data_IF_546897503040
#
_entry.id   IF_546897503040
#
_cell.length_a   1.000
_cell.length_b   1.000
_cell.length_c   1.000
_cell.angle_alpha   90.00
_cell.angle_beta   90.00
_cell.angle_gamma   90.00
#
_symmetry.space_group_name_H-M   'P 1'
#
loop_
_entity.id
_entity.type
_entity.pdbx_description
1 polymer ?
#
# COMPACT_ATOMS: atom_id res chain seq x y z
N UNK A 1 34.77 8.77 -35.50
CA UNK A 1 34.75 9.72 -33.93
C UNK A 1 33.29 10.61 -33.67
N UNK A 2 32.34 10.62 -34.81
CA UNK A 2 31.08 11.57 -35.46
C UNK A 2 29.93 10.47 -34.34
N UNK A 3 29.92 9.07 -34.30
CA UNK A 3 28.84 8.27 -34.14
C UNK A 3 28.96 7.95 -32.75
N UNK A 4 29.44 8.05 -32.07
CA UNK A 4 29.55 7.92 -30.50
C UNK A 4 28.99 8.83 -29.84
N UNK A 5 28.59 10.31 -30.33
CA UNK A 5 28.74 11.37 -29.13
C UNK A 5 26.99 11.44 -29.73
N UNK A 6 26.58 11.08 -30.45
CA UNK A 6 24.63 10.93 -31.02
C UNK A 6 24.31 9.92 -30.01
N UNK A 7 24.61 8.98 -29.50
CA UNK A 7 23.99 8.00 -29.19
C UNK A 7 24.25 8.79 -27.23
N UNK A 8 24.84 8.96 -26.90
CA UNK A 8 25.09 9.40 -25.52
C UNK A 8 23.74 10.53 -25.72
N UNK A 9 24.20 11.59 -26.33
CA UNK A 9 23.16 12.76 -26.35
C UNK A 9 21.57 12.06 -26.49
N UNK A 10 21.51 10.87 -27.35
CA UNK A 10 20.12 10.63 -27.05
C UNK A 10 19.30 9.74 -26.20
N UNK A 11 20.94 9.27 -25.59
CA UNK A 11 20.45 8.38 -23.81
C UNK A 11 20.25 9.66 -23.23
N UNK A 12 20.85 10.52 -22.97
CA UNK A 12 20.55 11.89 -22.06
C UNK A 12 19.41 12.42 -22.26
N UNK A 13 18.84 12.44 -23.47
CA UNK A 13 17.75 13.31 -23.86
C UNK A 13 16.65 12.38 -23.37
N UNK A 14 16.72 11.01 -23.62
CA UNK A 14 15.67 9.44 -23.41
C UNK A 14 15.30 10.40 -21.54
N UNK A 15 16.82 9.72 -20.57
CA UNK A 15 16.69 9.89 -19.25
C UNK A 15 16.23 10.78 -18.62
N UNK A 16 16.45 12.23 -19.47
CA UNK A 16 15.86 13.73 -18.93
C UNK A 16 14.47 13.81 -19.38
N UNK A 17 13.97 13.28 -20.39
CA UNK A 17 12.34 13.24 -20.50
C UNK A 17 12.03 12.59 -19.69
N UNK A 18 12.10 11.60 -19.22
CA UNK A 18 11.97 10.12 -18.60
C UNK A 18 11.75 10.60 -16.96
N UNK A 19 12.65 11.09 -16.42
CA UNK A 19 12.50 11.84 -15.05
C UNK A 19 11.64 13.32 -15.08
N UNK A 20 11.16 13.93 -15.78
CA UNK A 20 10.77 14.74 -15.69
C UNK A 20 9.17 14.43 -16.05
N UNK A 21 9.00 13.34 -16.38
CA UNK A 21 8.17 12.75 -17.12
C UNK A 21 7.55 11.98 -15.13
N UNK A 22 8.39 11.40 -14.40
CA UNK A 22 7.80 10.59 -13.54
C UNK A 22 8.18 11.68 -12.30
N UNK A 23 8.35 12.98 -12.28
CA UNK A 23 8.24 14.06 -11.45
C UNK A 23 7.35 14.10 -10.59
N UNK A 24 7.52 13.86 -9.08
CA UNK A 24 6.74 14.74 -7.78
C UNK A 24 7.19 15.76 -7.07
N UNK A 25 6.80 16.91 -7.25
CA UNK A 25 7.30 18.25 -6.69
C UNK A 25 6.82 18.04 -5.10
N UNK A 26 5.49 17.96 -4.47
CA UNK A 26 5.31 17.87 -3.26
C UNK A 26 6.07 16.54 -2.25
N UNK A 27 7.15 15.93 -2.88
CA UNK A 27 7.88 14.74 -2.32
C UNK A 27 8.55 15.39 -0.93
N UNK A 28 9.08 16.71 -0.72
CA UNK A 28 9.07 17.31 0.67
C UNK A 28 8.24 16.87 1.80
N UNK A 29 7.05 17.16 1.86
CA UNK A 29 5.82 16.81 2.45
C UNK A 29 5.84 15.66 2.74
N UNK A 30 6.18 14.99 2.08
CA UNK A 30 6.21 13.12 2.71
C UNK A 30 7.10 12.80 1.88
N UNK A 31 8.36 13.17 2.58
CA UNK A 31 10.06 12.32 1.65
C UNK A 31 9.92 10.73 2.24
N UNK A 32 9.33 10.30 1.38
CA UNK A 32 9.25 8.60 0.99
C UNK A 32 9.70 8.50 -0.46
N UNK A 33 10.75 7.42 -0.16
CA UNK A 33 11.35 6.89 -1.57
C UNK A 33 10.30 6.32 -2.33
N UNK A 34 10.34 7.08 -3.74
CA UNK A 34 11.51 7.19 -4.36
C UNK A 34 11.52 8.56 -4.72
N UNK A 35 10.83 9.88 -3.67
CA UNK A 35 11.02 11.22 -3.69
C UNK A 35 10.33 11.48 -4.73
N UNK A 36 11.19 12.71 -5.02
CA UNK A 36 11.06 12.91 -6.59
C UNK A 36 10.79 12.28 -7.67
N UNK A 37 10.38 11.06 -7.75
CA UNK A 37 10.87 10.54 -8.91
C UNK A 37 9.58 8.87 -8.62
N UNK A 38 8.29 9.58 -9.12
CA UNK A 38 7.82 7.92 -9.45
C UNK A 38 6.92 7.54 -10.75
N UNK A 39 7.68 6.53 -10.66
CA UNK A 39 7.19 5.94 -11.92
C UNK A 39 6.12 5.02 -11.90
N UNK A 40 5.17 5.25 -12.69
CA UNK A 40 3.74 4.58 -12.90
C UNK A 40 3.79 3.29 -14.00
N UNK A 41 3.26 2.19 -13.03
CA UNK A 41 2.98 0.78 -13.92
C UNK A 41 1.69 0.60 -14.68
N UNK A 42 0.98 0.70 -15.38
CA UNK A 42 -0.30 0.84 -15.98
C UNK A 42 -0.58 -0.81 -16.23
N UNK A 43 -1.67 -1.38 -15.90
CA UNK A 43 -1.88 -2.83 -16.22
C UNK A 43 -3.22 -2.76 -16.59
N UNK A 44 -4.07 -3.46 -16.91
CA UNK A 44 -5.22 -3.69 -17.60
C UNK A 44 -5.63 -5.45 -16.79
N UNK A 45 -6.39 -5.06 -16.17
CA UNK A 45 -7.05 -6.03 -15.09
C UNK A 45 -8.13 -7.05 -16.08
N UNK A 46 -9.04 -6.38 -16.45
CA UNK A 46 -10.25 -6.43 -17.32
C UNK A 46 -10.47 -5.90 -18.20
N UNK A 47 -10.32 -6.45 -19.48
CA UNK A 47 -10.34 -6.05 -21.12
C UNK A 47 -11.33 -4.86 -20.91
N UNK A 48 -11.04 -3.95 -21.27
CA UNK A 48 -11.36 -2.14 -22.08
C UNK A 48 -12.81 -1.85 -20.29
N UNK A 49 -12.36 -2.66 -19.13
CA UNK A 49 -12.86 -2.24 -18.12
C UNK A 49 -12.45 -1.96 -16.67
N UNK A 50 -11.00 -2.40 -16.16
CA UNK A 50 -10.38 -2.45 -15.17
C UNK A 50 -9.25 -2.36 -15.25
N UNK A 51 -8.78 -1.25 -14.81
CA UNK A 51 -6.86 -1.25 -14.54
C UNK A 51 -6.79 -0.44 -13.58
N UNK A 52 -5.34 -0.89 -13.19
CA UNK A 52 -4.51 -0.71 -12.43
C UNK A 52 -3.68 0.30 -12.46
N UNK A 53 -2.63 0.53 -11.94
CA UNK A 53 -1.76 2.02 -11.76
C UNK A 53 -1.06 2.28 -10.32
N UNK A 54 0.08 0.99 -10.40
CA UNK A 54 0.98 0.62 -9.62
C UNK A 54 2.10 1.54 -9.49
N UNK A 55 1.98 2.69 -8.00
CA UNK A 55 3.65 2.98 -7.77
C UNK A 55 4.24 2.34 -6.79
N UNK A 56 5.24 2.41 -6.12
CA UNK A 56 6.08 1.91 -4.99
C UNK A 56 6.44 3.57 -3.74
N UNK A 57 6.40 2.93 -2.76
CA UNK A 57 7.15 3.82 -1.76
C UNK A 57 7.59 3.47 -0.17
N UNK A 58 8.22 3.99 0.19
CA UNK A 58 8.87 3.70 1.61
C UNK A 58 10.14 4.38 2.16
N UNK A 59 10.55 3.62 3.53
CA UNK A 59 11.82 4.41 3.78
C UNK A 59 12.54 3.29 4.44
N UNK A 60 13.90 4.52 4.10
CA UNK A 60 14.97 3.17 3.92
C UNK A 60 15.22 2.06 2.79
N UNK A 61 14.39 2.59 1.80
CA UNK A 61 14.42 1.16 0.56
C UNK A 61 13.29 0.40 1.31
N UNK A 62 12.98 0.18 2.05
CA UNK A 62 11.60 -0.60 2.33
C UNK A 62 10.57 -0.19 1.57
N UNK A 63 9.99 -0.75 0.85
CA UNK A 63 9.02 -0.31 -0.53
C UNK A 63 8.44 -1.03 -0.64
N UNK A 64 7.07 -0.52 -0.57
CA UNK A 64 5.70 -1.19 -1.00
C UNK A 64 5.01 -0.79 -2.14
N UNK A 65 4.77 -1.66 -2.93
CA UNK A 65 3.59 -1.12 -3.78
C UNK A 65 2.44 -0.44 -3.18
N UNK A 66 1.77 0.69 -4.30
CA UNK A 66 0.59 1.75 -3.69
C UNK A 66 0.06 1.16 -5.17
N UNK A 67 -1.37 1.82 -5.07
CA UNK A 67 -1.89 0.91 -6.29
C UNK A 67 -3.23 2.18 -6.12
N UNK A 68 -3.67 2.23 -7.25
CA UNK A 68 -4.60 3.41 -7.93
C UNK A 68 -5.43 2.33 -8.88
N UNK A 69 -6.81 2.04 -8.39
CA UNK A 69 -7.83 1.61 -9.55
C UNK A 69 -8.43 2.17 -10.16
N UNK A 70 -8.90 2.14 -11.72
CA UNK A 70 -9.76 2.71 -12.59
C UNK A 70 -10.74 2.16 -13.21
N UNK A 71 -11.84 2.21 -13.10
CA UNK A 71 -13.12 1.69 -14.02
C UNK A 71 -13.80 2.03 -14.84
N UNK A 72 -13.94 1.72 -15.67
CA UNK A 72 -15.22 2.26 -16.68
C UNK A 72 -16.39 2.52 -16.18
N UNK A 73 -17.32 3.40 -16.25
CA UNK A 73 -18.65 3.34 -15.92
C UNK A 73 -19.75 3.54 -17.37
N UNK A 74 -20.63 3.11 -17.23
CA UNK A 74 -21.89 2.97 -18.33
C UNK A 74 -22.63 4.27 -17.52
N UNK A 75 -23.35 5.15 -19.01
CA UNK A 75 -22.92 4.89 -20.42
C UNK A 75 -21.36 5.13 -20.49
N UNK A 76 -20.65 6.08 -20.03
CA UNK A 76 -19.16 6.66 -19.89
C UNK A 76 -18.74 7.18 -19.04
N UNK A 77 -17.37 7.55 -18.75
CA UNK A 77 -16.80 7.95 -17.90
C UNK A 77 -15.69 6.77 -16.81
N UNK A 78 -14.97 6.95 -16.46
CA UNK A 78 -14.02 6.61 -15.25
C UNK A 78 -14.45 6.89 -13.93
N UNK A 79 -14.26 5.67 -13.12
CA UNK A 79 -14.40 5.98 -11.71
C UNK A 79 -12.65 5.56 -10.96
N UNK A 80 -12.03 6.57 -10.47
CA UNK A 80 -11.00 6.71 -9.44
C UNK A 80 -10.99 6.14 -8.17
N UNK A 81 -10.56 4.85 -7.91
CA UNK A 81 -10.20 4.43 -6.40
C UNK A 81 -8.81 4.41 -5.82
N UNK A 82 -8.77 5.33 -4.57
CA UNK A 82 -7.41 5.16 -4.28
C UNK A 82 -5.96 5.98 -5.30
N UNK A 83 -6.34 7.68 -5.60
CA UNK A 83 -5.36 7.52 -6.13
C UNK A 83 -4.00 7.67 -5.94
N UNK A 84 -2.91 7.55 -6.60
CA UNK A 84 -1.37 7.70 -6.11
C UNK A 84 -0.67 9.16 -6.91
N UNK A 85 0.21 9.05 -6.71
CA UNK A 85 0.97 10.09 -6.93
C UNK A 85 0.80 10.61 -8.38
N UNK A 86 0.02 12.08 -8.83
CA UNK A 86 -0.28 12.69 -10.07
C UNK A 86 1.11 13.12 -11.33
N UNK A 87 1.64 12.26 -11.40
CA UNK A 87 2.82 12.77 -12.33
C UNK A 87 2.68 12.62 -13.61
N UNK A 88 3.43 13.58 -14.16
CA UNK A 88 2.75 13.41 -15.64
C UNK A 88 2.54 12.19 -16.07
N UNK A 89 3.74 11.30 -15.83
CA UNK A 89 3.36 9.89 -16.80
C UNK A 89 1.93 9.47 -16.34
N UNK A 90 1.78 9.03 -14.85
CA UNK A 90 0.46 9.23 -14.53
C UNK A 90 -0.76 9.14 -14.96
N UNK A 91 -0.33 11.05 -15.52
CA UNK A 91 -1.89 11.72 -15.84
C UNK A 91 -1.95 11.35 -17.34
N UNK A 92 -0.77 11.52 -17.98
CA UNK A 92 -1.26 10.89 -19.49
C UNK A 92 -1.87 9.50 -19.59
N UNK A 93 -1.55 8.58 -18.76
CA UNK A 93 -1.77 7.23 -18.76
C UNK A 93 -3.14 7.11 -18.72
N UNK A 94 -3.83 8.55 -17.59
CA UNK A 94 -5.42 8.39 -16.63
C UNK A 94 -6.03 9.32 -18.91
N UNK A 95 -5.25 9.90 -18.85
CA UNK A 95 -6.14 10.95 -19.88
C UNK A 95 -5.81 9.82 -21.44
N UNK A 96 -5.27 9.03 -21.38
CA UNK A 96 -5.39 7.79 -23.10
C UNK A 96 -6.48 7.30 -22.21
N UNK A 97 -6.96 6.57 -21.01
CA UNK A 97 -8.44 5.91 -20.90
C UNK A 97 -9.20 6.96 -21.01
N UNK A 98 -9.60 8.46 -20.64
CA UNK A 98 -10.41 9.34 -20.81
C UNK A 98 -10.88 8.98 -22.63
N UNK A 99 -9.62 9.11 -23.24
CA UNK A 99 -9.95 9.74 -24.35
C UNK A 99 -10.45 8.28 -25.13
N UNK A 100 -10.76 7.67 -24.99
CA UNK A 100 -11.44 6.13 -25.35
C UNK A 100 -12.86 5.81 -24.38
N UNK A 101 -12.79 6.57 -23.28
CA UNK A 101 -14.11 5.69 -21.75
C UNK A 101 -14.49 6.78 -21.99
N UNK A 102 -14.17 7.77 -22.04
CA UNK A 102 -14.85 9.24 -20.91
C UNK A 102 -14.00 9.74 -20.29
N UNK A 103 -14.75 11.26 -19.60
CA UNK A 103 -14.18 11.53 -18.47
C UNK A 103 -13.77 10.76 -17.10
N UNK A 104 -13.07 11.47 -16.24
CA UNK A 104 -12.98 10.97 -14.91
C UNK A 104 -14.32 12.17 -14.22
N UNK A 105 -15.11 10.79 -13.63
CA UNK A 105 -16.06 11.70 -13.18
C UNK A 105 -16.48 11.74 -11.97
N UNK A 106 -15.63 10.25 -10.80
CA UNK A 106 -15.55 10.32 -9.78
C UNK A 106 -13.97 9.82 -9.56
N UNK A 107 -13.54 10.37 -8.05
CA UNK A 107 -12.73 9.96 -7.33
C UNK A 107 -13.03 10.18 -5.89
N UNK A 108 -12.48 8.64 -5.48
CA UNK A 108 -12.56 7.91 -3.93
C UNK A 108 -11.66 7.60 -3.52
N UNK A 109 -11.61 8.39 -2.27
CA UNK A 109 -10.69 8.62 -1.21
C UNK A 109 -10.84 7.66 -0.22
N UNK A 110 -10.42 6.38 -0.29
CA UNK A 110 -11.12 5.15 0.50
C UNK A 110 -10.90 5.13 2.16
N UNK A 111 -9.68 5.61 2.61
CA UNK A 111 -8.90 5.11 3.62
C UNK A 111 -8.96 6.76 4.60
N UNK A 112 -8.92 6.16 5.82
CA UNK A 112 -8.62 7.48 6.47
C UNK A 112 -7.45 7.42 7.38
N UNK A 113 -6.61 6.61 7.31
CA UNK A 113 -4.96 6.33 7.07
C UNK A 113 -4.29 6.24 6.01
N UNK A 114 -3.37 6.02 6.22
CA UNK A 114 -1.89 5.93 5.32
C UNK A 114 -1.93 7.24 4.35
N UNK A 115 -0.54 7.62 4.58
CA UNK A 115 -0.48 8.92 4.27
C UNK A 115 -0.41 8.83 2.73
N UNK A 116 -0.16 8.67 2.49
CA UNK A 116 0.02 8.19 0.57
C UNK A 116 -1.36 8.29 -0.03
N UNK A 117 -2.21 7.65 -0.02
CA UNK A 117 -3.59 8.39 -0.41
C UNK A 117 -3.84 9.34 -0.16
N UNK A 118 -4.17 9.74 1.05
CA UNK A 118 -4.24 11.00 1.57
C UNK A 118 -3.84 12.75 0.79
N UNK A 119 -2.50 12.27 0.68
CA UNK A 119 -1.27 13.09 0.19
C UNK A 119 -1.56 13.45 -1.35
N UNK A 120 -2.07 12.44 -2.46
CA UNK A 120 -1.78 12.24 -3.36
C UNK A 120 -3.75 12.97 -4.26
N UNK A 121 -4.74 12.30 -3.22
CA UNK A 121 -5.87 12.95 -3.88
C UNK A 121 -6.53 14.60 -4.10
N UNK A 122 -5.53 15.41 -3.42
CA UNK A 122 -6.01 16.22 -3.73
C UNK A 122 -5.20 17.33 -4.62
N UNK A 123 -4.11 16.67 -5.09
CA UNK A 123 -3.13 17.39 -6.31
C UNK A 123 -3.58 16.08 -7.16
N UNK A 124 -4.08 14.93 -7.34
CA UNK A 124 -4.50 14.18 -8.61
C UNK A 124 -5.76 14.88 -9.12
N UNK A 125 -6.99 15.22 -7.92
CA UNK A 125 -8.07 15.72 -8.25
C UNK A 125 -8.08 17.27 -8.92
N UNK A 126 -7.21 18.23 -8.61
CA UNK A 126 -6.96 19.75 -9.46
C UNK A 126 -6.65 19.16 -11.03
N UNK A 127 -6.25 17.47 -11.00
CA UNK A 127 -6.82 17.11 -12.95
C UNK A 127 -7.18 17.27 -13.77
N UNK A 128 -8.29 16.60 -12.71
CA UNK A 128 -9.75 16.38 -13.40
C UNK A 128 -11.04 17.36 -12.53
N UNK A 129 -10.81 18.71 -12.72
CA UNK A 129 -12.01 19.58 -12.12
C UNK A 129 -13.02 19.27 -12.26
N UNK A 130 -13.42 18.50 -13.55
CA UNK A 130 -15.06 17.94 -13.31
C UNK A 130 -15.64 16.93 -12.66
N UNK A 131 -14.14 16.00 -11.94
CA UNK A 131 -14.95 15.52 -11.26
C UNK A 131 -14.87 15.42 -9.72
N UNK A 132 -16.70 15.00 -9.69
CA UNK A 132 -16.76 14.33 -7.99
C UNK A 132 -16.24 13.89 -7.19
N UNK A 133 -15.73 14.13 -5.95
CA UNK A 133 -14.85 13.07 -4.82
C UNK A 133 -15.71 13.09 -3.53
N UNK A 134 -15.19 11.56 -3.60
CA UNK A 134 -16.00 10.67 -2.19
C UNK A 134 -15.02 10.32 -1.54
N UNK A 135 -14.66 10.80 -0.36
CA UNK A 135 -14.19 10.66 0.70
C UNK A 135 -14.14 9.79 1.82
N UNK A 136 -13.87 8.79 2.79
CA UNK A 136 -14.06 7.90 3.77
C UNK A 136 -14.44 8.93 4.79
N UNK A 137 -16.02 8.59 5.65
CA UNK A 137 -15.97 9.50 6.84
C UNK A 137 -14.93 9.53 8.18
N UNK A 138 -14.87 10.63 8.68
CA UNK A 138 -14.44 10.73 9.89
C UNK A 138 -12.47 10.71 9.34
N UNK A 139 -12.40 11.39 8.16
CA UNK A 139 -10.89 12.06 7.93
C UNK A 139 -10.40 12.93 9.08
N UNK A 140 -9.61 12.72 9.51
CA UNK A 140 -8.52 13.01 10.22
C UNK A 140 -6.93 13.72 10.02
N UNK A 141 -6.06 14.55 10.40
CA UNK A 141 -4.82 14.97 10.18
C UNK A 141 -3.92 15.08 11.47
N UNK A 142 -2.63 14.32 11.17
CA UNK A 142 -2.00 14.75 12.74
C UNK A 142 -0.88 15.94 12.14
N UNK A 143 -0.49 16.82 13.31
CA UNK A 143 -1.36 16.75 14.70
C UNK A 143 -2.06 17.00 15.03
N UNK A 144 -2.81 17.89 14.27
CA UNK A 144 -3.92 18.94 13.66
C UNK A 144 -5.21 18.06 13.26
N UNK A 145 -6.29 18.25 13.83
CA UNK A 145 -7.35 18.04 12.58
C UNK A 145 -7.75 19.19 12.00
N UNK A 146 -7.81 18.72 10.48
CA UNK A 146 -7.73 20.14 9.79
C UNK A 146 -9.00 19.63 8.76
N UNK A 147 -9.32 20.93 8.47
CA UNK A 147 -10.63 20.86 7.29
C UNK A 147 -10.21 19.90 5.93
N UNK A 148 -10.80 19.25 5.23
CA UNK A 148 -10.55 18.50 4.31
C UNK A 148 -10.22 19.84 3.03
N UNK A 149 -10.80 20.65 3.04
CA UNK A 149 -10.19 22.02 2.20
C UNK A 149 -8.84 22.44 2.44
N UNK A 150 -8.38 22.18 3.39
CA UNK A 150 -6.91 22.77 3.77
C UNK A 150 -6.05 21.19 3.65
N UNK A 151 -6.44 19.72 3.70
CA UNK A 151 -6.24 18.85 2.89
C UNK A 151 -6.07 18.80 1.45
N UNK A 152 -6.36 20.28 0.75
CA UNK A 152 -6.20 19.98 -1.03
C UNK A 152 -7.30 19.89 -1.77
N UNK A 153 -8.18 19.28 -0.91
CA UNK A 153 -9.95 18.90 -1.46
C UNK A 153 -10.23 19.50 -1.75
N UNK A 154 -11.35 20.43 -2.88
CA UNK A 154 -11.57 21.49 -3.30
C UNK A 154 -13.47 21.21 -2.56
N UNK A 155 -13.83 22.08 -1.31
CA UNK A 155 -15.31 21.83 -0.56
C UNK A 155 -16.53 21.65 -1.95
N UNK A 156 -16.55 22.09 -2.85
CA UNK A 156 -17.64 22.45 -3.57
C UNK A 156 -17.97 20.91 -4.16
N UNK A 157 -17.00 19.87 -4.28
CA UNK A 157 -17.37 18.88 -5.16
C UNK A 157 -16.45 17.85 -4.05
N UNK A 158 -16.49 17.89 -3.17
CA UNK A 158 -16.11 16.91 -2.00
C UNK A 158 -17.08 16.55 -1.09
N UNK A 159 -17.60 15.48 -0.77
CA UNK A 159 -18.55 14.77 0.07
C UNK A 159 -18.21 13.46 0.67
N UNK A 160 -18.99 12.98 1.58
CA UNK A 160 -18.38 11.80 2.69
C UNK A 160 -19.10 10.66 2.05
N UNK A 161 -19.02 9.92 1.67
CA UNK A 161 -19.39 8.66 1.46
C UNK A 161 -19.52 7.74 2.56
N UNK A 162 -21.02 7.45 3.04
CA UNK A 162 -22.10 6.93 3.69
C UNK A 162 -22.43 6.05 3.75
N UNK A 163 -23.55 4.75 4.38
CA UNK A 163 -23.99 4.10 3.83
C UNK A 163 -25.43 4.42 3.11
N UNK A 164 -25.39 6.16 3.72
CA UNK A 164 -26.70 6.37 3.80
C UNK A 164 -26.55 7.98 1.90
N UNK A 165 -24.85 7.96 1.83
CA UNK A 165 -24.95 8.41 0.58
C UNK A 165 -25.68 8.05 -0.71
N UNK A 166 -26.16 9.09 -1.43
CA UNK A 166 -26.68 8.54 -2.60
C UNK A 166 -25.71 9.45 -3.66
N UNK A 167 -25.51 8.29 -4.36
CA UNK A 167 -24.29 8.40 -5.55
C UNK A 167 -24.75 8.24 -6.73
N UNK A 168 -24.17 9.05 -7.76
CA UNK A 168 -24.90 8.59 -9.20
C UNK A 168 -24.76 7.25 -9.92
N UNK A 169 -23.66 6.78 -9.50
CA UNK A 169 -23.12 4.95 -9.83
C UNK A 169 -23.40 3.61 -9.05
N UNK A 170 -24.38 4.13 -8.21
CA UNK A 170 -25.18 3.24 -7.39
C UNK A 170 -25.72 1.81 -7.93
N UNK A 171 -25.73 2.00 -9.14
CA UNK A 171 -26.41 1.41 -9.85
C UNK A 171 -25.42 -0.10 -10.32
N UNK A 172 -23.88 0.73 -10.45
CA UNK A 172 -23.16 -0.13 -10.74
C UNK A 172 -21.96 -0.94 -9.51
N UNK A 173 -22.31 -0.28 -8.33
CA UNK A 173 -21.71 -0.44 -7.46
C UNK A 173 -21.87 -0.63 -5.87
N UNK A 174 -21.51 -1.35 -5.66
CA UNK A 174 -21.86 -1.81 -3.63
C UNK A 174 -20.25 -1.20 -3.30
N UNK A 175 -20.94 -0.96 -1.75
CA UNK A 175 -20.24 -0.51 -0.52
C UNK A 175 -20.47 -0.54 0.43
N UNK A 176 -19.44 -0.63 1.23
CA UNK A 176 -19.39 -1.18 2.67
C UNK A 176 -18.23 -0.07 3.75
N UNK A 177 -18.27 -0.03 4.97
CA UNK A 177 -17.31 1.39 5.16
C UNK A 177 -17.07 0.61 6.58
N UNK A 178 -15.58 -0.59 6.75
CA UNK A 178 -15.27 -0.84 7.87
C UNK A 178 -14.74 0.31 9.15
N UNK A 179 -14.94 0.24 10.11
CA UNK A 179 -14.70 1.10 11.39
C UNK A 179 -16.42 1.80 11.17
N UNK A 180 -16.02 3.39 12.37
CA UNK A 180 -14.80 3.82 12.69
C UNK A 180 -14.21 3.26 13.87
N UNK A 181 -12.70 2.69 13.64
CA UNK A 181 -12.13 1.89 14.21
C UNK A 181 -11.19 2.86 15.85
N UNK A 182 -11.47 2.91 16.78
CA UNK A 182 -10.51 4.16 17.57
C UNK A 182 -9.13 3.93 17.75
N UNK A 183 -8.47 4.73 17.12
CA UNK A 183 -7.12 4.18 17.40
C UNK A 183 -6.63 5.51 18.65
N UNK A 184 -7.02 6.62 18.88
CA UNK A 184 -7.39 7.85 19.93
C UNK A 184 -6.19 8.77 19.11
N UNK A 185 -5.55 8.46 18.23
CA UNK A 185 -5.10 10.17 17.53
C UNK A 185 -5.85 10.39 15.79
N UNK A 186 -6.53 9.36 15.88
CA UNK A 186 -8.45 9.59 15.00
C UNK A 186 -8.43 7.75 14.51
N UNK A 187 -9.50 7.94 13.69
CA UNK A 187 -10.08 6.49 13.92
C UNK A 187 -9.47 5.60 11.99
N UNK A 188 -9.03 4.52 12.74
CA UNK A 188 -9.31 3.86 11.30
C UNK A 188 -10.89 3.74 10.43
N UNK A 189 -11.17 4.29 8.95
CA UNK A 189 -12.08 3.67 8.37
C UNK A 189 -11.60 3.16 7.28
N UNK A 190 -12.15 2.36 6.04
CA UNK A 190 -11.89 2.16 4.81
C UNK A 190 -13.22 1.75 4.41
N UNK A 191 -13.36 2.23 3.12
CA UNK A 191 -14.44 2.01 2.09
C UNK A 191 -14.07 0.90 1.33
N UNK A 192 -14.98 -0.26 1.04
CA UNK A 192 -14.74 -1.15 0.10
C UNK A 192 -15.61 -0.77 -0.71
N UNK A 193 -15.21 -1.25 -2.10
CA UNK A 193 -15.97 -0.62 -3.21
C UNK A 193 -16.27 -2.20 -4.28
N UNK A 194 -17.37 -2.69 -4.36
CA UNK A 194 -17.97 -3.85 -5.13
C UNK A 194 -18.22 -3.02 -6.56
N UNK A 195 -17.83 -3.91 -7.62
CA UNK A 195 -18.09 -3.55 -8.89
C UNK A 195 -18.86 -4.57 -9.31
N UNK A 196 -20.39 -4.35 -9.44
CA UNK A 196 -20.77 -5.86 -10.07
C UNK A 196 -20.75 -6.54 -11.07
N UNK A 197 -20.67 -5.54 -12.34
CA UNK A 197 -20.27 -6.13 -13.36
C UNK A 197 -18.82 -7.08 -13.81
N UNK A 198 -18.15 -6.80 -13.00
CA UNK A 198 -16.94 -7.59 -13.07
C UNK A 198 -16.47 -8.36 -11.76
N UNK A 199 -17.81 -8.34 -11.17
CA UNK A 199 -17.17 -8.94 -9.98
C UNK A 199 -16.48 -8.92 -9.23
N UNK A 200 -15.67 -7.53 -9.22
CA UNK A 200 -14.67 -7.29 -8.49
C UNK A 200 -14.54 -6.53 -7.25
N UNK A 201 -14.59 -6.81 -6.07
CA UNK A 201 -14.16 -5.82 -4.84
C UNK A 201 -12.38 -5.38 -5.02
N UNK A 202 -13.06 -3.95 -4.46
CA UNK A 202 -11.49 -2.86 -4.53
C UNK A 202 -11.95 -2.51 -2.78
N UNK A 203 -10.14 -2.79 -2.31
CA UNK A 203 -10.05 -2.96 -0.88
C UNK A 203 -8.78 -1.93 -1.02
N UNK A 204 -8.32 -1.09 0.31
CA UNK A 204 -7.05 -0.38 0.57
C UNK A 204 -6.47 -1.38 1.06
N UNK A 205 -6.49 -1.17 2.51
CA UNK A 205 -5.45 -1.99 3.52
C UNK A 205 -5.92 -3.41 4.59
N UNK A 206 -7.27 -3.62 4.62
CA UNK A 206 -7.93 -4.29 4.92
C UNK A 206 -7.32 -6.23 4.30
N UNK A 207 -6.93 -6.23 3.44
CA UNK A 207 -7.18 -7.17 2.85
C UNK A 207 -5.50 -7.01 2.29
N UNK A 208 -4.85 -8.64 2.26
CA UNK A 208 -3.08 -8.34 1.17
C UNK A 208 -2.68 -9.67 0.99
N UNK A 209 -2.66 -10.08 0.07
CA UNK A 209 -1.67 -11.10 -0.01
C UNK A 209 -0.30 -10.52 -0.66
N UNK A 210 0.97 -11.83 -0.13
CA UNK A 210 2.16 -11.12 -0.62
C UNK A 210 2.66 -12.51 -1.42
N UNK A 211 2.90 -11.69 -2.77
CA UNK A 211 3.73 -12.67 -3.73
C UNK A 211 5.37 -13.05 -3.45
N UNK A 212 5.48 -14.26 -4.04
CA UNK A 212 6.62 -14.89 -3.72
C UNK A 212 7.94 -14.14 -4.47
N UNK A 213 7.75 -13.95 -5.96
CA UNK A 213 8.40 -12.47 -6.63
C UNK A 213 8.31 -11.24 -5.84
N UNK A 214 9.13 -10.49 -6.41
CA UNK A 214 8.91 -8.71 -5.93
C UNK A 214 7.79 -8.82 -7.00
N UNK A 215 6.80 -7.38 -6.71
CA UNK A 215 5.80 -6.99 -7.58
C UNK A 215 6.52 -6.30 -8.68
N UNK A 216 6.06 -6.01 -9.96
CA UNK A 216 6.48 -5.82 -11.09
C UNK A 216 6.80 -4.71 -10.83
N UNK A 217 6.27 -3.49 -10.49
CA UNK A 217 6.55 -2.06 -10.28
C UNK A 217 7.75 -1.66 -9.07
N UNK A 218 8.59 -2.73 -8.72
CA UNK A 218 9.62 -2.50 -8.38
C UNK A 218 11.02 -3.18 -8.89
N UNK A 219 10.40 -3.83 -10.28
CA UNK A 219 11.45 -3.95 -11.18
C UNK A 219 11.69 -2.94 -11.59
N UNK A 220 10.97 -1.66 -11.81
CA UNK A 220 11.41 -0.40 -12.14
C UNK A 220 12.47 0.37 -11.93
N UNK A 221 12.63 0.58 -10.26
CA UNK A 221 13.99 0.51 -10.20
C UNK A 221 14.56 -0.93 -8.85
N UNK A 222 15.22 -1.42 -9.40
CA UNK A 222 15.64 -2.61 -8.62
C UNK A 222 16.56 -2.59 -7.65
N UNK A 223 17.05 -1.35 -7.21
CA UNK A 223 18.00 -0.33 -6.09
C UNK A 223 17.42 -1.26 -4.47
N UNK A 224 16.39 -0.84 -4.27
CA UNK A 224 15.57 -1.24 -3.27
C UNK A 224 15.87 -2.48 -2.90
N UNK A 225 15.36 -3.78 -3.68
CA UNK A 225 15.56 -4.63 -3.80
C UNK A 225 16.85 -4.96 -3.41
N UNK A 226 18.11 -4.81 -4.52
CA UNK A 226 19.32 -5.29 -4.28
C UNK A 226 19.97 -5.02 -3.04
N UNK A 227 19.36 -3.78 -2.49
CA UNK A 227 19.80 -3.10 -1.31
C UNK A 227 19.82 -3.87 0.03
N UNK A 228 18.54 -5.08 0.18
CA UNK A 228 18.09 -5.32 1.20
C UNK A 228 18.22 -6.72 0.96
N UNK A 229 19.06 -7.17 -0.43
CA UNK A 229 19.83 -8.44 -0.77
C UNK A 229 20.99 -8.69 -0.14
N UNK A 230 21.70 -7.67 1.33
CA UNK A 230 23.08 -8.13 1.28
C UNK A 230 22.68 -8.61 2.51
N UNK A 231 23.55 -9.34 3.19
CA UNK A 231 23.64 -9.86 4.86
C UNK A 231 24.34 -8.42 5.40
N UNK A 232 25.44 -7.96 5.13
CA UNK A 232 26.23 -7.09 5.52
C UNK A 232 26.65 -5.92 4.86
N UNK A 233 26.97 -4.71 5.69
CA UNK A 233 27.32 -3.71 4.78
C UNK A 233 28.21 -3.54 3.91
N UNK A 234 29.28 -4.67 4.24
CA UNK A 234 30.34 -4.78 3.50
C UNK A 234 30.25 -6.06 1.87
N UNK A 235 28.83 -6.15 2.26
CA UNK A 235 28.26 -7.01 0.88
C UNK A 235 28.24 -6.50 -0.33
N UNK A 236 28.82 -6.57 -1.77
CA UNK A 236 28.68 -5.65 -3.00
C UNK A 236 26.92 -6.14 -2.91
N UNK A 237 26.74 -4.77 -3.70
CA UNK A 237 25.09 -5.04 -4.56
C UNK A 237 25.46 -5.44 -5.99
N UNK A 238 24.86 -6.55 -6.30
CA UNK A 238 24.91 -7.18 -7.50
C UNK A 238 23.49 -7.90 -7.77
N UNK A 239 23.39 -7.05 -9.04
CA UNK A 239 21.88 -7.57 -9.61
C UNK A 239 21.18 -8.83 -9.93
N UNK A 240 21.10 -10.03 -9.65
CA UNK A 240 20.41 -11.28 -9.95
C UNK A 240 19.37 -11.21 -9.79
N UNK A 241 18.71 -12.12 -10.12
CA UNK A 241 17.21 -12.57 -10.11
C UNK A 241 16.87 -12.96 -8.41
N UNK A 242 17.68 -13.87 -8.18
CA UNK A 242 17.97 -14.21 -6.78
C UNK A 242 17.90 -13.29 -5.61
N UNK A 243 19.02 -12.26 -5.85
CA UNK A 243 19.57 -11.32 -5.65
C UNK A 243 17.69 -9.95 -5.16
N UNK A 244 17.10 -9.86 -5.80
CA UNK A 244 15.69 -9.30 -6.12
C UNK A 244 14.78 -9.93 -5.55
N UNK A 245 14.67 -11.32 -5.52
CA UNK A 245 14.00 -12.06 -4.13
C UNK A 245 13.88 -12.06 -3.23
N UNK A 246 15.61 -12.23 -2.91
CA UNK A 246 15.85 -12.11 -1.61
C UNK A 246 15.67 -11.11 -0.96
N UNK A 247 15.66 -9.69 -1.39
CA UNK A 247 15.47 -8.80 -1.18
C UNK A 247 14.34 -7.94 -1.28
N UNK A 248 12.92 -8.64 -1.83
CA UNK A 248 11.59 -8.27 -1.84
C UNK A 248 11.24 -9.28 -0.56
N UNK A 249 11.59 -10.50 -0.33
CA UNK A 249 11.38 -11.24 1.21
C UNK A 249 11.24 -10.53 1.93
N UNK A 250 12.71 -9.79 2.14
CA UNK A 250 13.17 -9.30 3.32
C UNK A 250 12.21 -7.69 3.60
N UNK A 251 12.41 -7.31 2.52
CA UNK A 251 11.28 -5.68 2.80
C UNK A 251 10.00 -6.26 2.75
N UNK A 252 9.12 -7.53 2.54
CA UNK A 252 8.01 -7.67 3.13
C UNK A 252 8.13 -8.38 4.61
N UNK A 253 8.75 -9.01 5.17
CA UNK A 253 8.88 -9.05 6.44
C UNK A 253 8.83 -7.96 7.29
N UNK A 254 10.12 -6.94 6.68
CA UNK A 254 10.05 -5.44 7.46
C UNK A 254 8.84 -5.07 7.33
N UNK A 255 8.15 -4.65 6.11
CA UNK A 255 7.13 -3.92 6.13
C UNK A 255 5.46 -4.20 6.76
N UNK A 256 5.70 -5.82 7.40
CA UNK A 256 4.58 -6.41 8.38
C UNK A 256 4.64 -6.59 9.87
N UNK A 257 6.14 -6.76 10.27
CA UNK A 257 6.39 -6.70 11.12
C UNK A 257 7.43 -5.60 11.58
N UNK A 258 7.59 -4.52 11.22
CA UNK A 258 8.95 -3.73 11.33
C UNK A 258 10.01 -3.93 11.70
N UNK A 259 10.44 -5.08 13.06
CA UNK A 259 11.39 -5.88 13.27
C UNK A 259 11.02 -7.38 13.72
N UNK A 260 10.64 -7.87 12.56
CA UNK A 260 10.30 -10.05 12.68
C UNK A 260 11.69 -9.64 13.89
N UNK A 261 11.38 -11.40 14.86
CA UNK A 261 12.82 -12.09 14.98
C UNK A 261 13.54 -12.19 14.58
N UNK A 262 13.79 -12.79 13.38
CA UNK A 262 14.97 -12.82 12.36
C UNK A 262 15.89 -11.68 12.33
N UNK A 263 15.78 -10.68 12.65
CA UNK A 263 16.39 -8.80 12.32
C UNK A 263 16.01 -8.14 13.24
N UNK A 264 17.42 -8.49 13.51
CA UNK A 264 18.85 -7.47 14.52
C UNK A 264 18.33 -6.23 14.29
N UNK A 265 18.68 -5.05 14.80
CA UNK A 265 19.32 -3.78 14.33
C UNK A 265 20.47 -3.58 15.29
N UNK A 266 21.60 -3.14 14.75
CA UNK A 266 22.85 -3.01 15.45
C UNK A 266 22.86 -1.60 16.21
N UNK A 267 23.41 -1.59 17.29
CA UNK A 267 23.49 -0.16 17.36
C UNK A 267 23.82 0.98 16.53
N UNK A 268 23.70 2.25 16.50
CA UNK A 268 23.53 3.37 15.73
C UNK A 268 25.49 3.42 15.46
N UNK A 269 26.77 3.51 16.37
CA UNK A 269 27.54 3.00 16.66
C UNK A 269 28.51 1.63 15.59
N UNK A 270 27.82 0.92 16.02
CA UNK A 270 28.12 -0.34 14.92
C UNK A 270 27.53 0.16 14.29
N UNK A 271 26.87 -0.13 13.56
CA UNK A 271 26.30 0.21 12.16
C UNK A 271 26.96 1.74 11.34
N UNK A 272 27.55 2.64 12.02
CA UNK A 272 28.59 3.56 11.39
C UNK A 272 29.95 3.11 11.83
N UNK A 273 30.37 2.42 12.49
CA UNK A 273 31.79 1.21 12.09
C UNK A 273 31.64 0.53 10.74
N UNK A 274 30.78 -0.35 10.52
CA UNK A 274 30.47 -1.12 9.67
C UNK A 274 30.67 -0.33 8.08
N UNK A 275 29.84 1.09 8.62
CA UNK A 275 29.54 1.50 6.88
C UNK A 275 31.46 2.12 6.66
N UNK A 276 31.97 2.39 7.37
CA UNK A 276 33.24 2.48 6.56
C UNK A 276 34.23 1.57 6.02
N UNK A 277 33.89 0.65 5.99
CA UNK A 277 33.94 -1.06 5.15
C UNK A 277 33.44 -0.95 4.32
N UNK A 278 32.29 -0.27 3.98
CA UNK A 278 31.20 -0.80 2.81
C UNK A 278 31.97 -0.14 1.75
N UNK A 279 32.05 -0.85 0.36
CA UNK A 279 32.08 -1.23 -1.06
C UNK A 279 31.84 -0.08 -1.61
N UNK A 280 30.21 0.12 -1.08
CA UNK A 280 29.69 1.62 -1.75
C UNK A 280 29.46 2.13 -0.66
N UNK A 281 29.71 3.60 -0.80
CA UNK A 281 29.51 4.67 -0.02
C UNK A 281 28.74 5.90 -0.34
N UNK A 282 28.13 5.83 -1.31
CA UNK A 282 27.25 7.10 -2.20
C UNK A 282 26.19 7.54 -1.30
N UNK A 283 26.01 8.66 -1.77
CA UNK A 283 24.45 8.89 -1.38
C UNK A 283 23.38 8.33 -1.11
N UNK A 284 23.21 6.91 -2.33
CA UNK A 284 22.37 5.90 -2.96
C UNK A 284 22.34 5.14 -2.03
N UNK A 285 23.48 4.67 -1.38
CA UNK A 285 23.59 3.67 -0.38
C UNK A 285 23.74 3.97 0.93
N UNK A 286 22.69 5.22 1.38
CA UNK A 286 23.21 5.82 3.04
C UNK A 286 24.79 6.44 3.23
N UNK A 287 25.54 6.65 2.29
CA UNK A 287 26.64 6.32 2.79
C UNK A 287 27.41 5.22 3.59
N UNK A 288 27.16 4.11 2.94
CA UNK A 288 27.63 2.69 3.57
C UNK A 288 26.65 2.23 4.42
N UNK A 289 25.92 3.35 5.08
CA UNK A 289 24.99 2.67 6.22
C UNK A 289 23.55 1.73 5.88
N UNK A 290 24.24 0.51 6.67
CA UNK A 290 23.09 -0.51 6.57
C UNK A 290 22.74 -1.15 8.00
N UNK A 291 21.97 -0.90 8.28
CA UNK A 291 21.71 -1.30 9.80
C UNK A 291 20.40 -2.30 10.33
N UNK A 292 20.84 -3.94 9.03
CA UNK A 292 19.87 -4.51 9.13
C UNK A 292 20.83 -5.70 9.54
N UNK A 293 20.84 -6.85 10.77
CA UNK A 293 21.39 -7.87 10.68
C UNK A 293 20.22 -9.16 10.22
N UNK A 294 20.17 -9.74 9.51
CA UNK A 294 19.48 -10.76 9.27
C UNK A 294 19.60 -12.42 9.94
N UNK A 295 19.12 -12.76 11.00
CA UNK A 295 19.32 -14.20 11.27
C UNK A 295 18.95 -14.95 10.46
N UNK A 296 19.04 -16.62 10.64
CA UNK A 296 18.70 -17.71 9.97
C UNK A 296 17.57 -17.72 10.57
N UNK A 297 16.49 -18.84 9.78
CA UNK A 297 15.23 -18.75 10.18
C UNK A 297 14.96 -17.45 9.36
N UNK A 298 14.91 -16.60 8.39
CA UNK A 298 13.94 -15.31 7.95
C UNK A 298 13.41 -16.01 6.80
N UNK A 299 14.22 -17.10 6.17
CA UNK A 299 13.00 -17.84 4.91
C UNK A 299 11.83 -18.50 5.44
N UNK A 300 12.33 -19.17 6.70
CA UNK A 300 10.76 -19.74 7.41
C UNK A 300 9.75 -18.71 7.58
N UNK A 301 10.65 -17.27 8.18
CA UNK A 301 9.39 -16.44 8.15
C UNK A 301 8.89 -15.82 7.43
N UNK A 302 9.10 -15.60 6.34
CA UNK A 302 8.87 -15.15 4.62
C UNK A 302 7.94 -16.31 4.41
N UNK A 303 8.41 -17.57 4.50
CA UNK A 303 7.11 -18.94 4.20
C UNK A 303 6.05 -19.32 4.91
N UNK A 304 6.11 -19.01 5.70
CA UNK A 304 4.97 -18.59 6.69
C UNK A 304 4.03 -17.34 6.19
N UNK A 305 4.80 -16.09 6.31
CA UNK A 305 4.04 -15.08 5.58
C UNK A 305 3.63 -14.71 4.30
N UNK A 306 4.02 -15.34 3.38
CA UNK A 306 3.59 -15.82 2.03
C UNK A 306 2.55 -16.51 2.14
N UNK A 307 2.45 -17.74 2.86
CA UNK A 307 1.67 -18.54 3.28
C UNK A 307 0.88 -19.06 1.69
N UNK A 308 1.51 -19.73 0.55
CA UNK A 308 0.94 -20.02 -0.60
C UNK A 308 0.39 -18.99 -1.36
N UNK A 309 0.30 -17.33 -1.30
CA UNK A 309 -0.12 -16.73 -2.15
C UNK A 309 -1.87 -16.27 -1.28
N UNK A 310 -1.93 -17.35 -0.32
CA UNK A 310 -3.25 -16.92 0.42
C UNK A 310 -3.25 -15.57 1.05
N UNK A 311 -4.70 -15.00 0.60
CA UNK A 311 -5.07 -13.90 1.24
C UNK A 311 -5.25 -13.36 2.83
N UNK A 312 -4.91 -12.58 3.51
CA UNK A 312 -5.19 -12.45 5.05
C UNK A 312 -4.87 -10.91 5.78
N UNK A 313 -5.10 -10.50 6.86
CA UNK A 313 -4.52 -9.28 7.11
C UNK A 313 -3.56 -9.12 7.65
N UNK A 314 -2.85 -8.33 7.24
CA UNK A 314 -1.80 -7.65 7.87
C UNK A 314 -1.54 -7.74 9.48
N UNK A 315 -0.11 -8.11 9.92
CA UNK A 315 -0.01 -8.49 11.04
C UNK A 315 0.22 -6.54 11.73
N UNK A 316 0.74 -5.99 11.16
CA UNK A 316 0.72 -4.85 11.51
C UNK A 316 -1.21 -4.02 11.76
N UNK A 317 -1.63 -4.36 11.06
CA UNK A 317 -3.17 -3.97 11.48
C UNK A 317 -3.74 -5.22 12.31
N UNK A 318 -3.95 -6.60 12.32
CA UNK A 318 -4.23 -6.74 13.48
C UNK A 318 -3.82 -6.34 14.74
N UNK A 319 -2.79 -6.32 14.85
CA UNK A 319 -2.06 -5.67 16.05
C UNK A 319 -2.50 -4.60 16.78
N UNK A 320 -2.43 -3.51 15.64
CA UNK A 320 -2.24 -1.77 16.35
C UNK A 320 -3.67 -1.42 15.84
N UNK A 321 -4.82 -2.65 15.16
CA UNK A 321 -6.49 -1.75 14.75
C UNK A 321 -7.26 -2.22 15.04
N UNK A 322 -6.92 -3.79 14.31
CA UNK A 322 -8.33 -4.52 14.84
C UNK A 322 -8.68 -5.14 15.45
N UNK A 323 -7.53 -5.47 16.22
CA UNK A 323 -7.43 -5.73 17.91
C UNK A 323 -8.35 -4.94 18.77
N UNK A 324 -8.66 -3.43 17.97
CA UNK A 324 -9.51 -2.51 19.21
C UNK A 324 -10.93 -2.33 18.61
N UNK A 325 -11.16 -2.69 17.37
CA UNK A 325 -12.54 -3.13 16.38
C UNK A 325 -12.77 -4.37 15.73
N UNK A 326 -12.83 -5.72 17.02
CA UNK A 326 -13.50 -6.69 16.40
C UNK A 326 -14.56 -6.75 16.07
N UNK A 327 -15.70 -6.45 16.63
CA UNK A 327 -16.94 -5.85 16.11
C UNK A 327 -17.47 -5.61 15.18
N UNK A 328 -16.66 -4.55 14.55
CA UNK A 328 -16.73 -3.43 13.64
C UNK A 328 -16.03 -4.43 12.41
N UNK A 329 -14.65 -5.07 12.72
CA UNK A 329 -14.51 -5.96 11.39
C UNK A 329 -15.49 -7.26 10.86
N UNK A 330 -15.92 -7.66 12.55
CA UNK A 330 -17.07 -8.82 12.20
C UNK A 330 -18.03 -8.41 11.16
N UNK A 331 -18.97 -6.91 11.78
CA UNK A 331 -19.90 -7.12 10.89
C UNK A 331 -19.80 -6.49 9.51
N UNK A 332 -18.42 -5.64 9.51
CA UNK A 332 -18.42 -5.24 7.78
C UNK A 332 -17.77 -6.98 7.12
N UNK A 333 -17.09 -7.75 7.89
CA UNK A 333 -17.01 -9.08 6.72
C UNK A 333 -18.61 -9.72 6.26
N UNK A 334 -18.88 -9.29 7.70
CA UNK A 334 -20.41 -10.38 7.13
C UNK A 334 -21.31 -9.48 5.80
N UNK A 335 -21.08 -7.85 6.27
CA UNK A 335 -21.89 -7.56 5.10
C UNK A 335 -21.29 -7.39 3.90
N UNK A 336 -19.52 -7.35 3.47
CA UNK A 336 -18.76 -7.90 2.50
C UNK A 336 -19.17 -8.87 1.89
N UNK A 337 -19.59 -10.19 2.15
CA UNK A 337 -19.72 -11.74 1.92
C UNK A 337 -21.18 -11.64 1.68
N UNK A 338 -21.79 -10.96 1.65
CA UNK A 338 -23.30 -10.73 0.56
C UNK A 338 -22.90 -10.76 -0.57
N UNK A 339 -21.89 -9.82 -0.72
CA UNK A 339 -21.23 -9.61 -2.60
C UNK A 339 -20.85 -10.97 -2.95
N UNK A 340 -21.03 -11.18 -4.54
CA UNK A 340 -20.45 -12.46 -4.79
C UNK A 340 -19.92 -11.89 -6.10
N UNK A 341 -18.69 -11.49 -4.96
CA UNK A 341 -17.01 -11.05 -5.89
C UNK A 341 -16.40 -11.92 -6.16
N UNK A 342 -15.74 -12.45 -7.32
CA UNK A 342 -14.67 -13.51 -7.64
C UNK A 342 -13.23 -13.44 -7.21
N UNK A 343 -13.11 -11.57 -7.49
CA UNK A 343 -11.49 -10.70 -7.87
C UNK A 343 -11.64 -9.97 -6.74
N UNK A 344 -10.67 -9.60 -5.98
CA UNK A 344 -10.05 -8.47 -5.07
C UNK A 344 -8.75 -8.01 -5.95
N UNK A 345 -9.11 -6.43 -5.38
CA UNK A 345 -7.45 -5.66 -5.74
C UNK A 345 -7.40 -4.91 -5.00
N UNK A 346 -6.62 -4.87 -3.75
CA UNK A 346 -6.17 -4.28 -2.79
C UNK A 346 -5.06 -3.13 -3.32
N UNK A 347 -4.89 -1.83 -2.90
CA UNK A 347 -4.12 -1.26 -2.81
C UNK A 347 -2.70 -1.48 -2.72
N UNK A 348 -2.41 -2.43 -2.10
CA UNK A 348 -0.96 -3.26 -1.48
C UNK A 348 -0.65 -4.18 -2.02
N UNK A 349 0.68 -4.53 -2.47
CA UNK A 349 0.99 -6.03 -2.70
C UNK A 349 0.13 -6.61 -4.02
N UNK A 350 0.17 -7.82 -4.11
CA UNK A 350 -0.44 -8.76 -4.77
C UNK A 350 -1.91 -8.38 -5.32
N UNK A 351 -1.55 -8.26 -6.67
CA UNK A 351 -3.32 -8.55 -7.14
C UNK A 351 -3.26 -8.49 -8.74
N UNK A 352 -4.25 -8.47 -9.52
CA UNK A 352 -5.72 -9.35 -8.75
C UNK A 352 -5.41 -10.63 -7.67
N UNK A 353 -6.28 -10.65 -6.86
CA UNK A 353 -6.43 -12.26 -6.26
C UNK A 353 -7.43 -12.53 -6.61
N UNK A 354 -7.49 -14.12 -7.15
CA UNK A 354 -8.62 -15.07 -7.04
C UNK A 354 -9.16 -15.01 -5.86
N UNK A 355 -10.17 -14.94 -5.37
CA UNK A 355 -11.08 -15.29 -4.24
C UNK A 355 -12.22 -14.86 -4.19
N UNK A 356 -13.22 -15.52 -3.04
CA UNK A 356 -14.54 -15.17 -2.98
C UNK A 356 -14.82 -14.90 -1.62
N UNK A 357 -16.27 -14.93 -1.15
CA UNK A 357 -16.59 -14.64 0.55
C UNK A 357 -16.09 -15.34 1.23
N UNK A 358 -15.80 -17.11 0.82
CA UNK A 358 -15.35 -18.10 1.76
C UNK A 358 -13.73 -17.52 2.19
N UNK A 359 -13.07 -17.27 1.76
CA UNK A 359 -11.61 -16.89 1.33
C UNK A 359 -11.61 -15.65 2.34
N UNK A 360 -12.73 -14.91 1.69
CA UNK A 360 -12.40 -13.72 2.99
C UNK A 360 -12.86 -13.87 4.01
N UNK A 361 -13.16 -14.57 4.60
CA UNK A 361 -14.00 -15.21 6.21
C UNK A 361 -12.90 -15.94 6.46
N UNK A 362 -12.35 -16.49 6.12
CA UNK A 362 -10.99 -17.49 6.34
C UNK A 362 -9.90 -16.35 6.82
N UNK A 363 -9.80 -15.17 5.92
CA UNK A 363 -8.56 -14.26 6.13
C UNK A 363 -8.81 -13.44 7.16
N UNK A 364 -10.09 -13.58 7.63
CA UNK A 364 -10.38 -12.76 9.11
C UNK A 364 -10.68 -13.31 10.06
N UNK A 365 -11.11 -14.51 10.13
CA UNK A 365 -11.31 -15.67 11.45
C UNK A 365 -10.14 -15.24 12.31
N UNK A 366 -9.28 -15.06 12.47
CA UNK A 366 -7.96 -14.90 13.05
C UNK A 366 -7.95 -13.28 13.95
N UNK A 367 -8.71 -12.22 13.51
CA UNK A 367 -9.27 -11.07 14.31
C UNK A 367 -10.20 -11.56 15.32
N UNK A 368 -11.27 -12.68 15.25
CA UNK A 368 -12.33 -12.65 16.03
C UNK A 368 -12.28 -13.88 17.22
N UNK A 369 -11.49 -14.92 16.75
CA UNK A 369 -10.90 -15.81 17.81
C UNK A 369 -9.75 -15.73 17.67
N UNK A 370 -9.37 -16.84 19.36
CA UNK A 370 -7.45 -17.40 19.33
C UNK A 370 -7.73 -18.26 18.57
N UNK A 371 -8.02 -19.11 17.68
CA UNK A 371 -8.65 -20.09 16.48
C UNK A 371 -6.78 -19.81 16.37
N UNK A 372 -6.52 -20.96 16.84
CA UNK A 372 -5.40 -21.57 16.31
C UNK A 372 -5.09 -22.88 15.10
N UNK A 373 -6.47 -22.84 14.96
CA UNK A 373 -6.88 -23.86 13.61
C UNK A 373 -6.58 -23.42 12.44
N UNK A 374 -6.33 -21.73 11.82
CA UNK A 374 -6.55 -21.40 10.38
C UNK A 374 -5.03 -22.03 9.93
N UNK A 375 -5.47 -22.27 8.92
CA UNK A 375 -4.28 -22.79 7.88
C UNK A 375 -3.01 -22.02 7.43
N UNK A 376 -3.11 -20.59 8.31
CA UNK A 376 -1.92 -19.72 7.99
C UNK A 376 -1.41 -19.31 9.56
N UNK A 377 -0.33 -20.60 9.63
CA UNK A 377 0.55 -20.00 11.36
C UNK A 377 1.08 -19.03 11.06
N UNK A 378 1.54 -17.44 11.73
CA UNK A 378 2.50 -16.87 11.19
C UNK A 378 3.22 -16.91 12.83
N UNK A 379 4.09 -16.92 12.73
CA UNK A 379 4.99 -17.41 13.65
C UNK A 379 5.15 -16.34 14.82
N UNK A 380 4.31 -16.37 16.24
CA UNK A 380 4.02 -15.89 17.59
C UNK A 380 5.31 -15.08 17.58
N UNK A 381 6.94 -15.32 17.62
CA UNK A 381 7.77 -14.79 17.48
C UNK A 381 7.70 -13.33 16.89
N UNK A 382 6.82 -13.22 15.86
CA UNK A 382 7.50 -11.90 14.72
C UNK A 382 6.53 -10.72 15.20
N UNK A 383 5.27 -10.91 15.80
CA UNK A 383 4.28 -10.16 16.78
C UNK A 383 5.30 -9.45 17.74
N UNK A 384 6.26 -10.01 18.29
CA UNK A 384 6.85 -9.47 19.72
C UNK A 384 6.84 -8.28 19.88
N UNK A 385 8.05 -7.20 18.13
CA UNK A 385 7.37 -6.15 18.16
C UNK A 385 6.34 -5.20 18.29
N UNK A 386 5.70 -5.73 17.60
CA UNK A 386 4.20 -5.11 16.97
C UNK A 386 3.89 -4.75 18.49
N UNK A 387 3.30 -6.14 19.38
CA UNK A 387 3.41 -6.08 20.71
C UNK A 387 3.58 -5.03 21.58
N UNK A 388 5.18 -5.26 21.33
CA UNK A 388 5.80 -4.32 22.83
C UNK A 388 5.08 -3.02 22.14
N UNK A 389 5.49 -2.29 20.81
CA UNK A 389 4.78 -1.47 20.35
C UNK A 389 3.45 -0.69 21.03
N UNK A 390 2.54 -1.76 20.45
CA UNK A 390 0.91 -1.58 21.35
C UNK A 390 1.04 -1.88 22.33
N UNK A 391 1.42 -1.93 23.22
CA UNK A 391 1.80 -1.98 25.04
C UNK A 391 2.30 -1.15 24.95
N UNK A 392 3.45 0.11 24.34
CA UNK A 392 3.77 0.92 25.18
C UNK A 392 2.84 2.11 24.42
N UNK A 393 2.04 2.26 23.43
CA UNK A 393 1.49 3.11 23.18
C UNK A 393 -0.23 3.32 23.66
N UNK A 394 -0.51 2.34 24.29
CA UNK A 394 -1.52 1.69 25.88
C UNK A 394 -0.99 2.76 27.00
N UNK A 395 0.11 2.31 27.46
CA UNK A 395 0.65 2.75 28.61
C UNK A 395 0.97 4.34 28.68
N UNK A 396 0.89 5.03 27.26
CA UNK A 396 1.53 6.19 26.84
C UNK A 396 -0.10 7.05 26.91
N UNK A 397 -1.41 6.27 26.87
CA UNK A 397 -2.43 7.06 26.67
C UNK A 397 -2.37 7.48 24.86
N UNK A 398 -1.96 7.21 24.03
CA UNK A 398 -2.37 7.60 22.87
C UNK A 398 -2.49 6.45 21.96
N UNK A 399 -3.15 5.23 22.36
CA UNK A 399 -4.28 4.79 21.92
C UNK A 399 -4.68 4.04 22.81
N UNK A 400 -6.42 3.31 22.85
CA UNK A 400 -7.11 2.75 23.78
C UNK A 400 -6.70 1.01 23.79
N UNK A 401 -6.62 0.46 24.59
CA UNK A 401 -6.08 -0.72 25.05
C UNK A 401 -7.14 -1.66 23.77
N UNK A 402 -6.73 -2.69 23.97
CA UNK A 402 -7.53 -3.94 22.66
C UNK A 402 -8.74 -4.07 23.34
N UNK A 403 -10.11 -4.24 22.63
CA UNK A 403 -11.35 -4.98 22.80
C UNK A 403 -10.77 -6.50 23.08
N UNK A 404 -11.20 -7.00 24.49
CA UNK A 404 -11.38 -8.28 24.67
C UNK A 404 -11.76 -9.35 23.54
N UNK A 405 -11.01 -10.52 23.07
CA UNK A 405 -11.49 -11.23 22.30
C UNK A 405 -12.92 -11.63 22.82
N UNK A 406 -13.78 -12.34 22.32
CA UNK A 406 -14.67 -13.33 22.52
C UNK A 406 -14.31 -14.79 22.76
N UNK A 407 -14.99 -15.58 23.98
CA UNK A 407 -14.86 -16.83 24.57
C UNK A 407 -15.01 -17.30 23.51
N UNK A 408 -14.41 -18.69 23.02
CA UNK A 408 -15.00 -19.66 21.88
C UNK A 408 -16.99 -19.76 22.62
N UNK A 409 -17.42 -20.27 21.73
CA UNK A 409 -18.74 -21.08 22.09
C UNK A 409 -18.64 -22.28 22.54
#
# INVERSE_FOLDING_TARGET
MASQNSWRQRDQGRETGDRRARSWPLWPVVPLYPYGQRPTLLQEVVKDTLWTFDQYQGIFYVVVPIRMTVVKLKPQGLLVYAPVAPTPECIRMVRSLEAQHGSVRYIIQSTTTGIEHKVFVGPFARRFPQAQIYVAPHQWSFPLNLPLSWLGLPAHRTQLLTSETRVPFADQFDWAILGPIKLGLGPFVEIALFHRETRTLLLTDALVAVPQEPPAVLTLDPYPLLFHARDRAQDPIVDTPEARRRGWQRIALFAFYFRPSTLETPTLRAAWQTAKEAPDRSKRAYFGLYPFCWQEGWAESFTALHGSGRPFVAPVLQTLIFNRGIHEVQQWVEQVSRWQFERVIPCHLDAPIAMGTAELRAAFAAIATDDQTSDRRLPAKDFAFLEELDAGLVRRGITPPPTPKLPHP
#
